data_IF_367395519179
#
_entry.id   IF_367395519179
#
_cell.length_a   1.000
_cell.length_b   1.000
_cell.length_c   1.000
_cell.angle_alpha   90.00
_cell.angle_beta   90.00
_cell.angle_gamma   90.00
#
_symmetry.space_group_name_H-M   'P 1'
#
loop_
_entity.id
_entity.type
_entity.pdbx_description
1 polymer ?
#
# COMPACT_ATOMS: atom_id res chain seq x y z
N UNK A 1 -13.02 -3.12 5.78
CA UNK A 1 -12.14 -2.04 5.76
C UNK A 1 -11.68 -2.28 4.11
N UNK A 2 -10.83 -0.87 3.45
CA UNK A 2 -10.24 -1.02 2.25
C UNK A 2 -8.76 -0.56 2.46
N UNK A 3 -8.27 -1.74 1.66
CA UNK A 3 -6.98 -1.76 2.33
C UNK A 3 -5.61 -1.88 0.96
N UNK A 4 -4.69 -0.96 0.59
CA UNK A 4 -4.29 -0.75 -0.27
C UNK A 4 -2.83 -1.31 -0.04
N UNK A 5 -2.22 -2.26 -0.69
CA UNK A 5 -0.84 -3.14 -0.72
C UNK A 5 -0.11 -1.86 -1.54
N UNK A 6 1.23 -2.18 -1.31
CA UNK A 6 2.50 -1.79 -2.32
C UNK A 6 2.57 -2.73 -3.27
N UNK A 7 3.53 -2.42 -4.29
CA UNK A 7 4.02 -3.27 -4.98
C UNK A 7 4.85 -4.51 -5.00
N UNK A 8 5.77 -3.90 -3.66
CA UNK A 8 6.98 -4.91 -3.27
C UNK A 8 6.30 -6.31 -1.80
N UNK A 9 4.92 -6.32 -1.14
CA UNK A 9 4.26 -7.26 -0.56
C UNK A 9 3.70 -8.50 -1.33
N UNK A 10 4.29 -9.58 -0.92
CA UNK A 10 4.01 -10.64 -1.19
C UNK A 10 2.55 -11.22 -1.77
N UNK A 11 2.05 -11.67 -2.74
CA UNK A 11 0.67 -11.69 -3.03
C UNK A 11 -0.23 -12.72 -2.02
N UNK A 12 0.38 -13.26 -0.98
CA UNK A 12 -0.04 -13.65 -0.04
C UNK A 12 -0.34 -13.16 1.05
N UNK A 13 -0.28 -11.90 1.26
CA UNK A 13 -0.78 -11.19 2.52
C UNK A 13 -1.97 -10.68 2.06
N UNK A 14 -2.65 -10.68 0.80
CA UNK A 14 -3.94 -10.79 0.39
C UNK A 14 -4.69 -11.98 1.47
N UNK A 15 -4.48 -12.83 1.61
CA UNK A 15 -4.89 -14.45 1.94
C UNK A 15 -4.99 -14.51 3.54
N UNK A 16 -3.66 -13.04 4.14
CA UNK A 16 -3.90 -12.88 5.49
C UNK A 16 -4.64 -11.74 5.78
N UNK A 17 -5.80 -11.64 4.82
CA UNK A 17 -7.12 -9.92 5.14
C UNK A 17 -8.28 -10.70 4.50
N UNK A 18 -9.04 -11.17 5.55
CA UNK A 18 -10.06 -12.32 4.89
C UNK A 18 -10.70 -10.85 5.74
N UNK A 19 -12.37 -10.93 4.54
CA UNK A 19 -13.40 -9.83 5.15
C UNK A 19 -12.83 -8.19 4.76
N UNK A 20 -11.21 -8.12 4.10
CA UNK A 20 -10.95 -6.86 3.76
C UNK A 20 -10.73 -6.71 2.11
N UNK A 21 -11.01 -4.94 1.68
CA UNK A 21 -11.76 -5.09 0.39
C UNK A 21 -9.62 -4.43 0.26
N UNK A 22 -8.99 -5.94 -0.03
CA UNK A 22 -7.69 -5.34 -0.49
C UNK A 22 -7.04 -5.46 -2.17
N UNK A 23 -6.43 -4.04 -2.54
CA UNK A 23 -6.23 -3.59 -3.99
C UNK A 23 -5.07 -3.57 -3.60
N UNK A 24 -3.63 -3.78 -4.68
CA UNK A 24 -2.31 -3.68 -5.24
C UNK A 24 -2.23 -2.02 -6.01
N UNK A 25 -1.06 -1.67 -5.42
CA UNK A 25 -0.71 -0.40 -6.15
C UNK A 25 -1.05 -0.75 -7.84
N UNK A 26 -0.24 -1.55 -8.08
CA UNK A 26 0.04 -2.03 -9.11
C UNK A 26 -1.04 -2.54 -10.31
N UNK A 27 -2.59 -3.04 -9.75
CA UNK A 27 -3.98 -3.24 -10.09
C UNK A 27 -4.32 -1.76 -10.07
N UNK A 28 -4.07 -0.24 -9.55
CA UNK A 28 -4.86 0.62 -9.25
C UNK A 28 -4.06 1.40 -10.68
N UNK A 29 -2.51 1.16 -11.23
CA UNK A 29 -2.26 2.14 -12.03
C UNK A 29 -1.12 2.69 -11.69
N UNK A 30 -0.91 2.53 -10.04
CA UNK A 30 -0.11 3.54 -9.40
C UNK A 30 0.98 2.85 -9.16
N UNK A 31 1.39 1.67 -9.86
CA UNK A 31 2.88 1.15 -9.44
C UNK A 31 4.34 1.64 -9.99
N UNK A 32 3.89 2.87 -10.58
CA UNK A 32 5.18 4.10 -10.67
C UNK A 32 5.67 5.39 -9.46
N UNK A 33 4.46 5.44 -8.49
CA UNK A 33 4.13 6.66 -8.23
C UNK A 33 5.02 6.77 -6.70
N UNK A 34 5.65 7.66 -6.53
CA UNK A 34 6.61 7.77 -5.26
C UNK A 34 5.57 7.35 -3.80
N UNK A 35 5.88 7.21 -3.13
CA UNK A 35 5.35 6.87 -2.13
C UNK A 35 4.20 8.19 -1.35
N UNK A 36 4.99 9.10 -0.97
CA UNK A 36 4.34 10.75 -1.16
C UNK A 36 2.72 10.48 -2.02
N UNK A 37 2.87 10.61 -3.61
CA UNK A 37 1.90 10.41 -4.11
C UNK A 37 1.01 9.28 -3.80
N UNK A 38 1.53 7.87 -4.21
CA UNK A 38 0.56 6.82 -3.57
C UNK A 38 -0.13 7.32 -2.53
N UNK A 39 0.58 7.52 -0.80
CA UNK A 39 -0.24 7.86 0.23
C UNK A 39 -1.58 9.11 -0.37
N UNK A 40 -1.19 10.02 -0.82
CA UNK A 40 -1.94 10.77 -1.13
C UNK A 40 -3.43 10.52 -2.24
N UNK A 41 -3.12 9.52 -3.14
CA UNK A 41 -4.09 9.15 -3.80
C UNK A 41 -4.48 7.46 -3.22
N UNK A 42 -4.49 6.85 -2.55
CA UNK A 42 -4.70 6.41 -1.49
C UNK A 42 -5.65 6.90 -0.41
N UNK A 43 -5.33 7.59 0.33
CA UNK A 43 -6.17 8.59 0.87
C UNK A 43 -7.21 9.50 0.60
N UNK A 44 -7.37 9.94 -1.23
CA UNK A 44 -8.58 10.27 -1.77
C UNK A 44 -9.61 9.29 -2.62
N UNK A 45 -8.73 8.10 -2.71
CA UNK A 45 -9.59 6.66 -2.83
C UNK A 45 -10.49 6.09 -1.85
N UNK A 46 -9.93 6.93 -0.79
CA UNK A 46 -10.69 6.15 0.96
C UNK A 46 -10.39 5.09 1.36
N UNK A 47 -8.93 4.84 1.08
CA UNK A 47 -8.47 3.89 1.83
C UNK A 47 -8.32 3.86 3.27
N UNK A 48 -8.16 3.14 3.80
CA UNK A 48 -8.18 3.62 5.16
C UNK A 48 -6.81 2.63 6.54
N UNK A 49 -5.97 1.55 5.33
CA UNK A 49 -4.68 1.26 5.89
C UNK A 49 -3.83 0.75 4.69
N UNK A 50 -2.83 1.64 4.92
CA UNK A 50 -1.79 1.12 3.29
C UNK A 50 -0.96 0.39 4.08
N UNK A 51 -0.01 -0.67 3.16
CA UNK A 51 0.51 -1.30 3.61
C UNK A 51 2.16 -1.02 2.54
N UNK A 52 3.19 -0.79 3.32
CA UNK A 52 4.14 -1.05 2.36
C UNK A 52 5.40 -1.78 2.77
N UNK A 53 6.03 -1.98 1.71
CA UNK A 53 6.93 -3.12 1.94
C UNK A 53 8.80 -2.29 1.64
N UNK A 54 9.29 -1.23 2.31
CA UNK A 54 9.84 -0.31 2.38
C UNK A 54 11.09 -0.88 2.78
N UNK A 55 11.84 -1.04 2.35
CA UNK A 55 13.33 -2.05 3.23
C UNK A 55 14.51 -0.70 3.36
N UNK A 56 14.05 0.33 3.06
CA UNK A 56 14.75 1.39 3.35
C UNK A 56 14.18 1.67 4.48
N UNK A 57 12.80 1.47 5.20
CA UNK A 57 11.72 2.44 6.70
C UNK A 57 12.84 2.26 7.76
N UNK A 58 13.98 1.03 7.79
CA UNK A 58 15.15 1.41 8.79
C UNK A 58 15.95 2.74 8.93
N UNK A 59 15.92 3.17 7.51
CA UNK A 59 16.61 4.29 7.83
C UNK A 59 15.65 5.80 7.65
N UNK A 60 14.68 5.29 7.47
CA UNK A 60 13.51 6.56 7.54
C UNK A 60 13.16 7.17 9.03
N UNK A 61 13.40 6.32 9.75
CA UNK A 61 12.76 6.97 11.14
C UNK A 61 13.04 8.04 11.50
N UNK A 62 13.46 8.89 11.03
CA UNK A 62 13.51 10.28 11.65
C UNK A 62 12.52 11.28 11.14
N UNK A 63 11.04 10.96 10.82
CA UNK A 63 10.49 12.02 10.99
C UNK A 63 9.44 12.53 11.74
#
# INVERSE_FOLDING_TARGET
>A
MKILLDVCPPRQVRDALPGHEVHTAVKMGWGELENGELMREAEAAGFELFIVCDKNIRYQQNL
#
